data_IF_503681087845
#
_entry.id   IF_503681087845
#
_cell.length_a   1.000
_cell.length_b   1.000
_cell.length_c   1.000
_cell.angle_alpha   90.00
_cell.angle_beta   90.00
_cell.angle_gamma   90.00
#
_symmetry.space_group_name_H-M   'P 1'
#
loop_
_entity.id
_entity.type
_entity.pdbx_description
1 polymer ?
#
# COMPACT_ATOMS: atom_id res chain seq x y z
N UNK A 1 -4.58 9.93 14.87
CA UNK A 1 -4.87 8.43 13.71
C UNK A 1 -5.62 9.18 12.61
N UNK A 2 -4.82 9.31 11.46
CA UNK A 2 -5.84 9.97 10.38
C UNK A 2 -7.01 8.39 9.57
N UNK A 3 -8.39 9.46 10.06
CA UNK A 3 -9.67 8.45 9.33
C UNK A 3 -9.32 8.39 8.18
N UNK A 4 -9.00 7.31 7.39
CA UNK A 4 -8.89 7.10 5.98
C UNK A 4 -10.56 7.34 5.45
N UNK A 5 -10.33 8.87 4.80
CA UNK A 5 -11.79 8.82 4.03
C UNK A 5 -12.23 7.45 3.20
N UNK A 6 -13.76 7.73 3.23
CA UNK A 6 -14.62 6.35 2.93
C UNK A 6 -14.48 6.47 0.97
N UNK A 7 -13.52 7.24 0.54
CA UNK A 7 -13.26 6.95 -0.85
C UNK A 7 -11.91 7.32 -1.70
N UNK A 8 -11.10 7.51 -0.32
CA UNK A 8 -10.01 7.46 -0.70
C UNK A 8 -9.17 5.91 -1.66
N UNK A 9 -8.65 6.56 -2.49
CA UNK A 9 -8.04 5.19 -3.88
C UNK A 9 -7.26 4.03 -2.86
N UNK A 10 -7.43 3.24 -3.33
CA UNK A 10 -6.40 2.20 -2.61
C UNK A 10 -5.56 0.85 -3.68
N UNK A 11 -4.18 1.06 -3.82
CA UNK A 11 -3.75 0.13 -4.44
C UNK A 11 -3.18 -0.87 -3.39
N UNK A 12 -3.64 -2.27 -3.98
CA UNK A 12 -3.44 -3.59 -3.91
C UNK A 12 -2.06 -4.53 -4.82
N UNK A 13 -0.97 -4.53 -3.98
CA UNK A 13 0.20 -5.35 -4.97
C UNK A 13 0.34 -6.67 -4.83
N UNK A 14 0.04 -7.26 -5.46
CA UNK A 14 0.21 -8.65 -5.59
C UNK A 14 1.71 -9.46 -5.86
N UNK A 15 2.49 -10.14 -4.74
CA UNK A 15 3.82 -10.22 -4.40
C UNK A 15 4.28 -11.45 -3.88
N UNK A 16 5.46 -12.42 -4.07
CA UNK A 16 6.27 -12.47 -3.56
C UNK A 16 6.94 -11.97 -2.16
N UNK A 17 6.85 -10.89 -1.93
CA UNK A 17 7.59 -10.33 -1.51
C UNK A 17 7.07 -8.56 -0.72
N UNK A 18 6.05 -9.49 0.43
CA UNK A 18 5.34 -8.27 0.70
C UNK A 18 6.60 -6.88 1.49
N UNK A 19 6.98 -7.41 2.18
CA UNK A 19 7.93 -6.46 3.39
C UNK A 19 8.76 -5.65 2.33
N UNK A 20 9.09 -5.51 1.15
CA UNK A 20 9.67 -4.90 0.33
C UNK A 20 8.68 -3.11 0.05
N UNK A 21 7.80 -3.19 0.40
CA UNK A 21 6.81 -2.15 0.23
C UNK A 21 6.61 -1.42 1.53
N UNK A 22 6.99 -0.20 1.52
CA UNK A 22 6.04 0.71 0.65
C UNK A 22 7.14 0.94 -0.12
N UNK A 23 8.93 0.41 -0.38
CA UNK A 23 10.05 0.79 -1.18
C UNK A 23 10.01 2.22 -2.02
N UNK A 24 10.02 2.41 -3.43
CA UNK A 24 9.78 3.75 -3.85
C UNK A 24 8.36 4.44 -3.37
N UNK A 25 7.03 3.81 -3.40
CA UNK A 25 6.42 4.75 -2.75
C UNK A 25 6.43 5.56 -1.93
N UNK A 26 6.88 5.15 -1.14
CA UNK A 26 6.84 5.85 -0.04
C UNK A 26 8.32 6.83 -0.07
N UNK A 27 8.41 7.57 -0.93
CA UNK A 27 9.63 8.41 -1.44
C UNK A 27 8.50 10.07 -1.56
N UNK A 28 9.03 11.02 -1.64
CA UNK A 28 8.63 12.57 -2.34
C UNK A 28 6.73 12.53 -2.16
N UNK A 29 6.17 12.94 -3.67
CA UNK A 29 4.59 13.03 -3.10
C UNK A 29 3.42 12.17 -2.74
N UNK A 30 4.35 10.55 -3.44
CA UNK A 30 3.82 9.60 -3.31
C UNK A 30 3.23 9.13 -1.68
N UNK A 31 4.80 8.83 -1.22
CA UNK A 31 5.26 8.36 0.11
C UNK A 31 3.98 9.74 1.22
N UNK A 32 4.44 10.90 1.02
CA UNK A 32 3.37 11.75 2.03
C UNK A 32 2.01 11.72 1.92
N UNK A 33 1.19 11.83 0.41
CA UNK A 33 -0.03 11.31 0.80
C UNK A 33 0.02 9.89 1.04
N UNK A 34 0.54 9.01 0.94
CA UNK A 34 -0.01 7.96 1.55
C UNK A 34 0.33 8.35 3.58
N UNK A 35 1.29 8.73 3.78
CA UNK A 35 1.26 9.11 5.01
C UNK A 35 0.17 10.34 5.67
N UNK A 36 -0.25 10.89 4.94
CA UNK A 36 -1.49 11.47 4.83
C UNK A 36 -2.41 11.10 4.69
N UNK A 37 -2.76 9.84 4.43
CA UNK A 37 -4.17 8.92 4.31
C UNK A 37 -5.20 9.27 3.09
N UNK A 38 -4.35 10.24 2.21
CA UNK A 38 -4.97 10.35 0.65
C UNK A 38 -4.91 9.42 0.14
N UNK A 39 -3.97 8.27 0.16
CA UNK A 39 -4.22 6.86 -0.67
C UNK A 39 -4.35 5.92 0.29
N UNK A 40 -3.98 4.22 -0.16
CA UNK A 40 -3.82 3.65 0.64
C UNK A 40 -3.29 2.40 0.13
N UNK A 41 -2.08 1.56 0.38
CA UNK A 41 -1.64 0.11 -0.07
C UNK A 41 -1.60 -0.77 0.55
N UNK A 42 -1.79 -2.10 0.19
CA UNK A 42 -2.10 -3.13 0.69
C UNK A 42 -1.35 -3.93 0.04
N UNK A 43 -0.65 -5.19 1.13
CA UNK A 43 0.43 -6.10 -0.21
C UNK A 43 -0.17 -7.25 0.19
N UNK A 44 -0.23 -8.19 -0.64
CA UNK A 44 -1.62 -9.95 -0.55
C UNK A 44 0.22 -10.73 -0.80
N UNK A 45 0.50 -11.60 0.06
CA UNK A 45 1.78 -12.55 -0.67
C UNK A 45 1.01 -13.65 -1.08
N UNK A 46 1.19 -13.96 -2.31
CA UNK A 46 0.52 -14.57 -3.25
C UNK A 46 0.76 -15.81 -3.45
N UNK A 47 2.19 -16.29 -1.97
CA UNK A 47 2.39 -17.70 -1.57
C UNK A 47 1.21 -17.94 -0.94
N UNK A 48 0.45 -17.65 -0.06
CA UNK A 48 -0.56 -17.75 -0.08
C UNK A 48 -1.86 -18.81 -0.30
N UNK A 49 -1.70 -18.50 -1.82
CA UNK A 49 -2.46 -19.14 -2.54
C UNK A 49 -2.46 -19.99 -3.69
N UNK A 50 -0.87 -20.45 -3.50
CA UNK A 50 -0.58 -21.52 -4.06
C UNK A 50 -0.42 -22.96 -3.47
N UNK A 51 -1.26 -24.24 -4.05
CA UNK A 51 -1.52 -25.32 -3.61
C UNK A 51 -0.71 -26.51 -4.04
#
# INVERSE_FOLDING_TARGET
MTEIQENSWQATVLTLFPDMFPGPLGYSLAGKALNDGIWALETVDIRAFAS
#
